data_IF_286336680900
#
_entry.id   IF_286336680900
#
_cell.length_a   1.000
_cell.length_b   1.000
_cell.length_c   1.000
_cell.angle_alpha   90.00
_cell.angle_beta   90.00
_cell.angle_gamma   90.00
#
_symmetry.space_group_name_H-M   'P 1'
#
loop_
_entity.id
_entity.type
_entity.pdbx_description
1 polymer ?
#
# COMPACT_ATOMS: atom_id res chain seq x y z
N UNK A 1 19.88 24.00 -2.35
CA UNK A 1 18.72 23.00 -2.62
C UNK A 1 17.63 22.98 -3.48
N UNK A 2 17.48 23.54 -4.69
CA UNK A 2 16.27 23.22 -5.20
C UNK A 2 16.42 22.28 -6.46
N UNK A 3 17.63 21.13 -6.13
CA UNK A 3 17.36 19.84 -6.24
C UNK A 3 16.24 18.73 -6.15
N UNK A 4 16.12 18.86 -4.79
CA UNK A 4 15.46 17.94 -3.80
C UNK A 4 13.97 18.22 -3.79
N UNK A 5 13.15 19.16 -4.64
CA UNK A 5 11.86 19.52 -5.06
C UNK A 5 11.27 18.98 -6.55
N UNK A 6 12.18 18.12 -7.18
CA UNK A 6 11.64 17.78 -8.50
C UNK A 6 10.68 16.54 -7.77
N UNK A 7 9.47 16.48 -8.61
CA UNK A 7 8.67 15.44 -8.96
C UNK A 7 9.74 14.17 -9.19
N UNK A 8 9.21 13.03 -8.49
CA UNK A 8 10.05 12.45 -8.18
C UNK A 8 10.26 11.65 -10.19
N UNK A 9 10.92 11.09 -10.69
CA UNK A 9 11.16 10.77 -11.99
C UNK A 9 10.42 9.54 -11.73
N UNK A 10 9.17 9.36 -12.51
CA UNK A 10 8.40 8.24 -13.01
C UNK A 10 9.04 7.50 -13.56
N UNK A 11 9.97 6.47 -12.78
CA UNK A 11 10.98 5.31 -12.88
C UNK A 11 10.29 4.44 -13.59
N UNK A 12 9.32 4.48 -15.08
CA UNK A 12 9.45 2.98 -15.24
C UNK A 12 10.54 1.56 -15.74
N UNK A 13 9.63 0.53 -14.69
CA UNK A 13 10.32 -0.35 -14.86
C UNK A 13 10.54 -0.86 -13.08
N UNK A 14 10.72 0.07 -11.99
CA UNK A 14 10.86 -0.01 -10.57
C UNK A 14 9.50 -0.47 -10.31
N UNK A 15 8.96 -1.51 -9.41
CA UNK A 15 7.49 -1.78 -8.90
C UNK A 15 7.36 -0.74 -7.31
N UNK A 16 6.02 -0.48 -7.21
CA UNK A 16 5.83 0.23 -6.34
C UNK A 16 5.74 -0.53 -5.09
N UNK A 17 5.23 -1.65 -4.89
CA UNK A 17 4.97 -2.71 -3.99
C UNK A 17 6.08 -3.43 -3.79
N UNK A 18 6.99 -3.39 -2.81
CA UNK A 18 8.51 -4.34 -2.63
C UNK A 18 8.68 -4.61 -1.92
N UNK A 19 7.45 -5.55 -1.33
CA UNK A 19 6.80 -6.82 -0.18
C UNK A 19 5.42 -7.15 -0.10
N UNK A 20 5.56 -8.12 -0.15
CA UNK A 20 4.15 -9.09 0.16
C UNK A 20 4.72 -9.94 1.31
N UNK A 21 3.99 -10.28 2.39
CA UNK A 21 4.74 -11.12 3.49
C UNK A 21 2.79 -11.54 3.85
N UNK A 22 2.82 -13.01 4.03
CA UNK A 22 1.99 -13.83 4.35
C UNK A 22 2.18 -14.04 5.98
N UNK A 23 1.13 -13.60 7.21
CA UNK A 23 1.40 -14.29 8.24
C UNK A 23 0.15 -14.90 8.97
N UNK A 24 0.05 -16.24 9.34
CA UNK A 24 -0.51 -17.21 9.82
C UNK A 24 -0.82 -16.98 10.54
N UNK A 25 -1.95 -16.20 11.75
CA UNK A 25 -2.26 -16.62 13.32
C UNK A 25 -3.89 -17.16 13.67
N UNK A 26 -3.18 -18.11 14.17
CA UNK A 26 -4.28 -19.36 14.78
C UNK A 26 -5.14 -19.65 13.39
N UNK A 27 -6.08 -19.82 13.17
CA UNK A 27 -6.86 -20.12 11.41
C UNK A 27 -6.98 -19.38 10.42
N UNK A 28 -6.40 -18.10 10.81
CA UNK A 28 -6.53 -17.01 9.61
C UNK A 28 -5.00 -16.43 9.04
N UNK A 29 -5.39 -16.19 7.81
CA UNK A 29 -4.19 -16.12 7.02
C UNK A 29 -4.28 -14.28 6.91
N UNK A 30 -3.14 -13.68 7.11
CA UNK A 30 -3.04 -12.29 7.28
C UNK A 30 -1.84 -12.32 6.35
N UNK A 31 -2.32 -10.91 5.35
CA UNK A 31 -1.09 -10.09 4.65
C UNK A 31 -0.68 -8.71 5.06
N UNK A 32 0.70 -9.16 5.15
CA UNK A 32 1.35 -7.47 5.05
C UNK A 32 1.76 -7.09 4.00
N UNK A 33 1.85 -6.03 3.30
CA UNK A 33 2.50 -5.30 1.88
C UNK A 33 3.09 -3.90 2.98
N UNK A 34 3.83 -3.68 1.86
CA UNK A 34 4.95 -2.49 1.86
C UNK A 34 4.94 -2.07 0.13
N UNK A 35 4.61 -0.35 0.05
CA UNK A 35 4.94 -0.16 -0.94
C UNK A 35 6.12 1.00 -0.76
N UNK A 36 6.99 1.25 -1.95
CA UNK A 36 7.76 2.32 -1.62
C UNK A 36 6.92 3.64 -1.73
N UNK A 37 6.26 4.23 -2.95
CA UNK A 37 5.44 5.40 -3.09
C UNK A 37 4.34 4.69 -3.42
N UNK A 38 3.32 5.20 -3.00
CA UNK A 38 1.88 5.53 -3.83
C UNK A 38 1.02 7.01 -3.77
N UNK A 39 0.48 6.92 -4.73
CA UNK A 39 -0.64 8.06 -5.09
C UNK A 39 -1.76 7.50 -4.15
N UNK A 40 -2.11 8.83 -3.37
CA UNK A 40 -3.37 8.44 -2.38
C UNK A 40 -4.72 9.12 -3.27
N UNK A 41 -4.74 8.45 -4.34
CA UNK A 41 -5.85 8.29 -5.07
C UNK A 41 -7.10 7.02 -5.24
N UNK A 42 -7.57 7.41 -6.42
CA UNK A 42 -8.51 5.64 -6.89
C UNK A 42 -7.27 4.88 -6.91
N UNK A 43 -5.97 5.22 -7.32
CA UNK A 43 -4.56 3.89 -7.65
C UNK A 43 -4.96 3.01 -6.00
N UNK A 44 -4.51 3.94 -5.21
CA UNK A 44 -4.72 3.73 -3.60
C UNK A 44 -5.74 2.69 -3.55
N UNK A 45 -6.90 2.74 -3.51
CA UNK A 45 -8.06 1.98 -3.92
C UNK A 45 -8.19 0.79 -4.32
N UNK A 46 -7.84 0.83 -5.59
CA UNK A 46 -7.46 -0.36 -6.68
C UNK A 46 -6.10 -1.01 -5.88
N UNK A 47 -5.49 -0.50 -5.81
CA UNK A 47 -4.38 -1.91 -5.10
C UNK A 47 -4.90 -2.67 -3.43
N UNK A 48 -5.22 -1.81 -2.97
CA UNK A 48 -6.41 -2.36 -1.96
C UNK A 48 -7.31 -3.59 -1.91
N UNK A 49 -8.18 -2.92 -3.36
CA UNK A 49 -9.06 -4.44 -3.47
C UNK A 49 -7.97 -5.25 -3.98
N UNK A 50 -7.23 -4.94 -5.23
CA UNK A 50 -6.47 -6.02 -5.72
C UNK A 50 -5.40 -7.12 -4.70
N UNK A 51 -4.92 -6.17 -3.37
CA UNK A 51 -4.37 -7.18 -2.13
C UNK A 51 -5.62 -8.01 -1.76
N UNK A 52 -6.48 -7.55 -1.48
CA UNK A 52 -8.12 -8.11 -0.44
C UNK A 52 -7.85 -9.34 -1.53
N UNK A 53 -8.37 -9.22 -2.78
CA UNK A 53 -8.67 -10.68 -3.60
C UNK A 53 -7.29 -11.35 -3.20
N UNK A 54 -6.04 -10.75 -3.66
CA UNK A 54 -5.07 -11.84 -3.43
C UNK A 54 -4.87 -12.63 -2.23
N UNK A 55 -5.16 -11.86 -0.77
CA UNK A 55 -5.21 -12.65 0.34
C UNK A 55 -6.51 -13.74 0.42
N UNK A 56 -7.67 -13.26 -0.22
CA UNK A 56 -8.93 -14.41 -0.28
C UNK A 56 -8.30 -15.36 -0.84
N UNK A 57 -7.45 -15.41 -2.13
CA UNK A 57 -7.31 -16.79 -3.21
C UNK A 57 -6.55 -17.33 -2.52
N UNK A 58 -5.23 -16.92 -1.77
CA UNK A 58 -4.36 -17.58 -1.11
C UNK A 58 -5.23 -18.25 0.24
N UNK A 59 -5.49 -17.42 0.64
CA UNK A 59 -5.98 -18.05 2.02
C UNK A 59 -7.40 -19.53 2.13
N UNK A 60 -7.87 -19.22 0.83
CA UNK A 60 -8.79 -20.75 0.39
C UNK A 60 -7.71 -21.47 -0.13
N UNK A 61 -6.85 -21.30 -0.84
CA UNK A 61 -6.19 -21.74 -1.76
C UNK A 61 -5.35 -23.18 -0.20
N UNK A 62 -4.78 -22.42 0.75
CA UNK A 62 -3.90 -22.79 1.40
C UNK A 62 -5.17 -22.83 2.68
N UNK A 63 -6.40 -23.43 2.66
CA UNK A 63 -7.23 -23.83 3.83
C UNK A 63 -7.34 -23.05 4.68
N UNK A 64 -7.00 -21.80 4.84
CA UNK A 64 -6.75 -20.22 6.17
C UNK A 64 -8.23 -19.62 5.86
N UNK A 65 -9.08 -19.28 7.11
CA UNK A 65 -9.85 -18.04 6.90
C UNK A 65 -8.63 -16.31 6.09
N UNK A 66 -9.48 -15.37 5.82
CA UNK A 66 -9.06 -14.53 5.06
C UNK A 66 -8.66 -13.83 6.75
N UNK A 67 -7.49 -13.24 7.22
CA UNK A 67 -7.65 -12.53 7.56
C UNK A 67 -7.35 -10.39 8.13
N UNK A 68 -6.52 -9.93 8.46
CA UNK A 68 -6.35 -8.61 8.32
C UNK A 68 -5.31 -8.47 6.62
N UNK A 69 -5.46 -7.06 6.32
CA UNK A 69 -5.31 -7.05 5.56
C UNK A 69 -3.80 -5.67 5.76
N UNK A 70 -2.97 -5.33 5.46
CA UNK A 70 -2.07 -4.29 6.62
C UNK A 70 -1.46 -3.79 5.15
N UNK A 71 -1.57 -2.58 4.88
CA UNK A 71 -0.70 -1.89 3.76
C UNK A 71 -0.53 -0.55 4.02
N UNK A 72 1.81 -0.87 4.22
CA UNK A 72 2.22 -0.13 4.65
C UNK A 72 2.61 0.94 3.45
N UNK A 73 2.87 2.33 3.07
CA UNK A 73 3.14 3.58 2.20
C UNK A 73 4.37 3.72 2.98
N UNK A 74 5.40 3.94 2.74
CA UNK A 74 6.88 4.75 2.71
C UNK A 74 6.96 6.16 2.47
N UNK A 75 5.94 6.13 1.08
CA UNK A 75 6.22 7.67 0.45
C UNK A 75 5.03 7.88 -0.20
N UNK A 76 4.25 8.23 0.40
CA UNK A 76 2.39 8.74 0.22
C UNK A 76 2.81 10.23 -0.99
N UNK A 77 2.35 10.39 -1.93
CA UNK A 77 2.37 11.51 -2.91
C UNK A 77 0.34 11.84 -3.02
N UNK A 78 0.52 12.89 -3.13
CA UNK A 78 -0.54 13.78 -2.61
C UNK A 78 -1.09 14.06 -4.74
N UNK A 79 -1.93 14.18 -5.38
CA UNK A 79 -2.10 14.79 -6.86
C UNK A 79 -2.47 16.21 -6.14
N UNK A 80 -3.57 16.39 -5.07
CA UNK A 80 -3.40 18.31 -4.28
C UNK A 80 -2.30 18.15 -3.14
N UNK A 81 -1.85 19.36 -3.18
CA UNK A 81 -0.89 19.76 -2.29
C UNK A 81 -1.68 20.07 -0.51
N UNK A 82 -2.85 20.63 -1.21
CA UNK A 82 -4.07 20.43 -0.02
C UNK A 82 -4.69 19.34 0.92
N UNK A 83 -4.50 18.25 0.32
CA UNK A 83 -4.86 17.02 1.27
C UNK A 83 -3.72 16.66 2.06
N UNK A 84 -2.27 17.00 1.16
CA UNK A 84 -1.04 16.37 2.29
C UNK A 84 -1.48 17.41 3.46
N UNK A 85 -1.44 18.76 3.88
CA UNK A 85 -1.63 19.32 4.94
C UNK A 85 -2.87 18.78 5.83
N UNK A 86 -4.10 18.32 5.31
CA UNK A 86 -5.21 17.75 6.53
C UNK A 86 -4.80 16.59 6.72
N UNK A 87 -4.04 15.59 5.79
CA UNK A 87 -3.92 14.21 6.68
C UNK A 87 -2.66 14.63 8.01
N UNK A 88 -1.65 15.48 7.69
CA UNK A 88 -0.63 15.83 8.73
C UNK A 88 -1.64 16.26 9.81
N UNK A 89 -2.52 17.21 9.97
CA UNK A 89 -3.48 17.62 10.86
C UNK A 89 -4.59 16.16 11.73
N UNK A 90 -4.48 15.31 11.09
CA UNK A 90 -5.34 13.82 11.90
C UNK A 90 -4.21 13.15 12.38
N UNK A 91 -3.50 13.12 12.18
CA UNK A 91 -2.39 11.73 13.10
C UNK A 91 -1.54 12.97 13.91
N UNK A 92 -1.65 13.84 14.68
CA UNK A 92 -1.26 15.20 15.39
C UNK A 92 -2.24 15.25 16.28
#
# INVERSE_FOLDING_TARGET
MKRACRLRPCVKGIPSLILIDFKPIGDKLNLYTVFRSQYIDTNTLGNLISLAILLYRIAIDTKYTPGILVSTIHNITFKDKRHKKLLQQLVQ
#
